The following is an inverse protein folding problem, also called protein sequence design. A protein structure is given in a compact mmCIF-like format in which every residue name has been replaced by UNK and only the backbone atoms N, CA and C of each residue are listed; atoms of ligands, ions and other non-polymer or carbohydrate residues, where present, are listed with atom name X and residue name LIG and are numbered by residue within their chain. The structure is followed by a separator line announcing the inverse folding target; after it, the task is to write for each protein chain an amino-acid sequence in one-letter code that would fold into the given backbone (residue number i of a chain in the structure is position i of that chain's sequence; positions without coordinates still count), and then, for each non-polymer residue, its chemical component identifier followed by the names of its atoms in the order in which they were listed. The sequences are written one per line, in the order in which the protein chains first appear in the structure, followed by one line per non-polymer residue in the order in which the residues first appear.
data_IF_841799813219
#
_entry.id   IF_841799813219
#
_cell.length_a   1.000
_cell.length_b   1.000
_cell.length_c   1.000
_cell.angle_alpha   90.00
_cell.angle_beta   90.00
_cell.angle_gamma   90.00
#
_symmetry.space_group_name_H-M   'P 1'
#
loop_
_entity.id
_entity.type
_entity.pdbx_description
1 polymer ?
#
# COMPACT_ATOMS: atom_id res chain seq x y z
N UNK A 1 -44.37 -16.12 10.74
CA UNK A 1 -44.15 -15.62 9.44
C UNK A 1 -42.71 -15.22 9.35
N UNK A 2 -41.62 -15.93 9.15
CA UNK A 2 -40.05 -16.24 9.45
C UNK A 2 -39.23 -15.24 8.43
N UNK A 3 -38.96 -14.31 8.50
CA UNK A 3 -37.25 -13.40 8.50
C UNK A 3 -36.25 -13.69 8.55
N UNK A 4 -35.70 -14.14 9.00
CA UNK A 4 -34.37 -13.94 9.91
C UNK A 4 -34.09 -15.02 8.38
N UNK A 5 -33.64 -14.28 7.80
CA UNK A 5 -32.50 -14.33 6.43
C UNK A 5 -30.89 -14.19 6.55
N UNK A 6 -30.83 -14.76 7.61
CA UNK A 6 -29.04 -14.50 7.98
C UNK A 6 -28.26 -14.17 6.90
N UNK A 7 -28.23 -12.72 6.36
CA UNK A 7 -26.52 -12.09 5.71
C UNK A 7 -25.37 -12.70 7.03
N UNK A 8 -24.75 -13.67 6.72
CA UNK A 8 -23.59 -14.26 7.19
C UNK A 8 -22.98 -13.41 6.64
N UNK A 9 -22.36 -12.02 7.57
CA UNK A 9 -21.35 -11.17 7.34
C UNK A 9 -19.85 -11.42 6.71
N UNK A 10 -20.30 -11.80 5.23
CA UNK A 10 -18.63 -12.68 4.99
C UNK A 10 -17.94 -12.61 5.57
N UNK A 11 -17.71 -13.62 6.48
CA UNK A 11 -16.49 -14.01 7.45
C UNK A 11 -15.10 -14.17 6.24
N UNK A 12 -14.17 -13.36 6.31
CA UNK A 12 -12.91 -13.38 6.23
C UNK A 12 -12.17 -14.57 4.88
N UNK A 13 -12.92 -13.11 3.73
CA UNK A 13 -12.32 -13.45 2.69
C UNK A 13 -10.99 -12.17 2.46
N UNK A 14 -10.55 -12.62 3.69
CA UNK A 14 -8.90 -12.49 3.42
C UNK A 14 -8.26 -12.93 2.66
N UNK A 15 -8.85 -13.08 1.40
CA UNK A 15 -8.07 -12.88 0.32
C UNK A 15 -6.83 -12.64 -0.18
N UNK A 16 -5.70 -13.12 0.61
CA UNK A 16 -4.03 -12.82 0.47
C UNK A 16 -4.30 -12.07 -1.04
N UNK A 17 -4.12 -10.85 -0.72
CA UNK A 17 -3.61 -10.28 -2.19
C UNK A 17 -2.37 -11.34 -3.02
N UNK A 18 -3.59 -11.42 -4.48
CA UNK A 18 -2.92 -12.49 -5.17
C UNK A 18 -1.89 -12.38 -5.38
N UNK A 19 -0.98 -13.90 -4.50
CA UNK A 19 0.57 -13.55 -4.04
C UNK A 19 1.08 -12.91 -5.41
N UNK A 20 2.10 -12.37 -5.05
CA UNK A 20 2.87 -11.49 -6.28
C UNK A 20 3.75 -12.84 -7.10
N UNK A 21 3.34 -13.18 -7.92
CA UNK A 21 4.02 -14.67 -8.87
C UNK A 21 5.81 -14.42 -8.15
N UNK A 22 6.13 -15.62 -7.78
CA UNK A 22 7.09 -15.96 -7.52
C UNK A 22 8.44 -15.12 -7.83
N UNK A 23 8.22 -15.19 -9.15
CA UNK A 23 9.39 -14.39 -9.62
C UNK A 23 9.14 -12.97 -9.97
N UNK A 24 8.14 -12.63 -9.34
CA UNK A 24 8.13 -10.94 -9.05
C UNK A 24 8.17 -10.23 -7.98
N UNK A 25 8.17 -11.30 -7.02
CA UNK A 25 8.82 -11.05 -5.53
C UNK A 25 10.34 -10.64 -5.43
N UNK A 26 9.58 -8.84 -4.30
CA UNK A 26 11.14 -8.15 -4.43
C UNK A 26 12.21 -9.11 -3.52
N UNK A 27 13.23 -8.91 -3.35
CA UNK A 27 14.16 -10.07 -2.69
C UNK A 27 14.12 -9.33 -1.57
N UNK A 28 13.55 -8.63 -1.21
CA UNK A 28 13.45 -8.23 0.57
C UNK A 28 14.84 -7.77 0.90
N UNK A 29 15.68 -7.27 0.24
CA UNK A 29 17.16 -6.66 0.44
C UNK A 29 17.08 -5.04 0.84
N UNK A 30 17.52 -4.44 2.00
CA UNK A 30 17.39 -3.44 2.74
C UNK A 30 18.49 -2.69 1.93
N UNK A 31 18.50 -2.00 0.99
CA UNK A 31 19.82 -0.82 0.63
C UNK A 31 19.63 0.59 1.05
N UNK A 32 20.72 1.15 1.97
CA UNK A 32 20.72 2.67 2.02
C UNK A 32 20.14 3.38 0.81
N UNK A 33 19.35 4.17 1.15
CA UNK A 33 19.60 5.59 0.10
C UNK A 33 20.33 6.50 0.50
N UNK A 34 21.28 6.91 -0.63
CA UNK A 34 21.97 8.17 -0.89
C UNK A 34 21.59 8.97 -1.55
N UNK A 35 21.07 10.23 -0.98
CA UNK A 35 20.62 11.60 -1.80
C UNK A 35 21.44 12.18 -2.71
N UNK A 36 22.83 11.83 -2.65
CA UNK A 36 23.97 12.99 -3.59
C UNK A 36 24.17 12.14 -4.69
N UNK A 37 23.83 10.34 -4.86
CA UNK A 37 23.49 9.68 -6.15
C UNK A 37 22.30 9.14 -6.81
N UNK A 38 21.59 9.98 -6.03
CA UNK A 38 19.94 10.21 -6.39
C UNK A 38 19.67 10.81 -7.73
N UNK A 39 19.40 10.39 -8.88
CA UNK A 39 19.05 10.38 -9.81
C UNK A 39 18.05 11.59 -10.26
N UNK A 40 17.64 12.25 -10.95
CA UNK A 40 15.91 13.08 -11.16
C UNK A 40 14.84 12.38 -11.05
N UNK A 41 14.84 10.83 -11.22
CA UNK A 41 13.42 10.14 -11.02
C UNK A 41 13.60 10.23 -9.50
N UNK A 42 14.11 9.64 -8.95
CA UNK A 42 14.40 9.07 -7.16
C UNK A 42 13.91 10.58 -6.66
N UNK A 43 14.57 11.91 -7.05
CA UNK A 43 14.03 13.39 -6.40
C UNK A 43 12.61 13.66 -6.51
N UNK A 44 11.60 13.43 -7.81
CA UNK A 44 10.58 13.49 -8.30
C UNK A 44 10.12 12.64 -7.37
N UNK A 45 10.55 10.67 -7.28
CA UNK A 45 9.51 10.12 -6.40
C UNK A 45 9.29 10.44 -5.03
N UNK A 46 10.80 11.34 -4.80
CA UNK A 46 10.53 11.83 -3.18
C UNK A 46 9.66 12.65 -2.89
N UNK A 47 9.63 13.48 -3.74
CA UNK A 47 8.90 14.60 -3.75
C UNK A 47 7.26 14.45 -3.75
N UNK A 48 6.60 13.48 -4.69
CA UNK A 48 5.63 12.69 -5.15
C UNK A 48 4.90 12.00 -3.65
N UNK A 49 6.02 11.38 -3.27
CA UNK A 49 5.70 10.88 -1.93
C UNK A 49 5.53 11.41 -0.65
N UNK A 50 6.29 12.36 -0.39
CA UNK A 50 5.88 13.53 0.83
C UNK A 50 4.67 14.15 0.38
N UNK A 51 4.18 14.45 -0.80
CA UNK A 51 2.71 15.44 -0.93
C UNK A 51 1.84 14.70 -0.80
N UNK A 52 1.79 12.54 -1.33
CA UNK A 52 0.94 12.23 -1.21
C UNK A 52 0.43 11.36 0.72
N UNK A 53 1.28 11.69 1.26
CA UNK A 53 1.15 11.68 2.87
C UNK A 53 0.76 12.71 3.12
N UNK A 54 1.03 14.30 2.88
CA UNK A 54 0.30 15.49 3.42
C UNK A 54 -1.33 15.20 2.84
N UNK A 55 -1.40 14.94 1.98
CA UNK A 55 -3.05 14.72 1.75
C UNK A 55 -3.66 13.25 2.30
N UNK A 56 -2.57 12.38 2.90
CA UNK A 56 -3.35 11.25 3.71
C UNK A 56 -3.52 12.28 4.83
N UNK A 57 -2.39 12.85 6.03
CA UNK A 57 -2.77 13.47 6.95
C UNK A 57 -4.02 14.24 7.01
N UNK A 58 -3.71 15.17 6.07
CA UNK A 58 -4.30 16.18 5.83
C UNK A 58 -6.07 15.08 6.22
N UNK A 59 -6.63 14.48 5.50
CA UNK A 59 -7.66 13.98 5.26
C UNK A 59 -8.24 12.93 6.45
N UNK A 60 -7.48 12.56 7.50
CA UNK A 60 -6.98 11.59 8.90
C UNK A 60 -7.71 12.85 9.57
N UNK A 61 -7.19 13.96 9.77
CA UNK A 61 -7.16 14.94 10.61
C UNK A 61 -8.52 15.74 10.39
N UNK A 62 -9.36 15.46 9.36
CA UNK A 62 -10.86 16.09 9.51
C UNK A 62 -11.45 15.15 9.58
#
# INVERSE_FOLDING_TARGET
MGRAHGHKTRDKNKASLPQVPKNMKSDGIDVEFNRELADHEDLEAMARSKAADQRAKSRQKR
#
